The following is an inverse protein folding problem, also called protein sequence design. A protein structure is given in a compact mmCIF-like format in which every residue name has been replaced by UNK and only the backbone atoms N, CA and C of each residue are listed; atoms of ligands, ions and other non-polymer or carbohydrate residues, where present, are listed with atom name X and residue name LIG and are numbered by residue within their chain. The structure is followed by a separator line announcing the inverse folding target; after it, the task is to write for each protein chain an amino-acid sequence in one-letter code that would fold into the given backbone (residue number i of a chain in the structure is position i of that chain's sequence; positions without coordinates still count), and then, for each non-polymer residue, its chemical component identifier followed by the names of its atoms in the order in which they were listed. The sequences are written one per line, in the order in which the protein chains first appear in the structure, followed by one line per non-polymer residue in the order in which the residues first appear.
data_IF_049802748312
#
_entry.id   IF_049802748312
#
_cell.length_a   1.000
_cell.length_b   1.000
_cell.length_c   1.000
_cell.angle_alpha   90.00
_cell.angle_beta   90.00
_cell.angle_gamma   90.00
#
_symmetry.space_group_name_H-M   'P 1'
#
loop_
_entity.id
_entity.type
_entity.pdbx_description
1 polymer ?
#
# COMPACT_ATOMS: atom_id res chain seq x y z
N UNK A 1 27.79 -29.51 -51.49
CA UNK A 1 28.67 -27.88 -51.33
C UNK A 1 28.45 -27.73 -49.54
N UNK A 2 29.95 -27.97 -49.09
CA UNK A 2 29.52 -27.83 -47.55
C UNK A 2 29.76 -26.13 -47.64
N UNK A 3 28.42 -25.50 -46.92
CA UNK A 3 28.49 -24.04 -46.32
C UNK A 3 29.41 -24.01 -45.45
N UNK A 4 30.51 -23.36 -45.07
CA UNK A 4 31.43 -22.55 -44.12
C UNK A 4 30.76 -21.76 -43.21
N UNK A 5 30.03 -21.81 -41.97
CA UNK A 5 29.97 -21.51 -41.09
C UNK A 5 31.46 -20.67 -40.55
N UNK A 6 30.78 -19.30 -40.95
CA UNK A 6 31.72 -18.08 -40.11
C UNK A 6 31.71 -18.00 -38.57
N UNK A 7 32.18 -18.42 -37.89
CA UNK A 7 32.27 -18.43 -36.38
C UNK A 7 32.65 -17.02 -35.79
N UNK A 8 32.07 -16.68 -35.38
CA UNK A 8 32.48 -15.46 -34.41
C UNK A 8 33.57 -15.55 -34.08
N UNK A 9 34.21 -13.66 -34.49
CA UNK A 9 35.63 -13.43 -33.70
C UNK A 9 35.23 -12.60 -31.97
N UNK A 10 36.64 -13.28 -31.59
CA UNK A 10 36.59 -12.39 -30.17
C UNK A 10 36.49 -11.33 -29.51
N UNK A 11 37.01 -10.06 -30.54
CA UNK A 11 36.71 -9.27 -30.40
C UNK A 11 35.32 -8.77 -30.83
N UNK A 12 34.44 -9.02 -31.79
CA UNK A 12 32.76 -9.20 -31.89
C UNK A 12 31.68 -9.31 -30.47
N UNK A 13 32.72 -10.18 -29.92
CA UNK A 13 31.74 -10.86 -28.75
C UNK A 13 32.07 -9.83 -27.45
N UNK A 14 33.60 -9.55 -27.30
CA UNK A 14 34.21 -8.58 -26.70
C UNK A 14 33.35 -7.17 -26.41
N UNK A 15 33.11 -6.65 -27.76
CA UNK A 15 32.79 -5.39 -27.90
C UNK A 15 31.41 -5.12 -27.19
N UNK A 16 30.07 -6.28 -27.63
CA UNK A 16 28.98 -6.73 -27.61
C UNK A 16 29.02 -6.99 -25.95
N UNK A 17 29.55 -7.55 -24.91
CA UNK A 17 29.59 -7.20 -23.60
C UNK A 17 29.83 -6.16 -22.89
N UNK A 18 31.11 -5.17 -23.58
CA UNK A 18 31.37 -3.80 -23.54
C UNK A 18 30.30 -2.90 -22.93
N UNK A 19 29.42 -3.19 -24.29
CA UNK A 19 28.45 -1.71 -24.83
C UNK A 19 26.81 -3.04 -23.65
N UNK A 20 26.88 -4.30 -23.82
CA UNK A 20 25.81 -4.48 -22.57
C UNK A 20 25.91 -4.41 -21.54
N UNK A 21 27.26 -4.29 -20.56
CA UNK A 21 27.97 -3.68 -19.53
C UNK A 21 27.53 -2.27 -19.56
N UNK A 22 28.14 -1.33 -20.37
CA UNK A 22 27.56 0.06 -20.21
C UNK A 22 26.03 0.24 -20.09
N UNK A 23 25.23 -0.37 -20.99
CA UNK A 23 23.43 0.02 -20.71
C UNK A 23 23.16 -0.73 -19.78
N UNK A 24 23.35 -2.26 -19.23
CA UNK A 24 22.71 -2.40 -17.60
C UNK A 24 23.65 -1.64 -16.56
N UNK A 25 24.84 -0.76 -17.13
CA UNK A 25 25.28 0.20 -15.33
C UNK A 25 24.09 1.47 -15.33
N UNK A 26 23.22 1.60 -16.50
CA UNK A 26 22.62 3.02 -16.00
C UNK A 26 21.34 2.59 -16.22
N UNK A 27 20.70 1.55 -16.36
CA UNK A 27 19.42 1.19 -16.81
C UNK A 27 19.05 0.63 -15.53
N UNK A 28 19.74 -0.61 -14.79
CA UNK A 28 19.47 -1.13 -13.53
C UNK A 28 18.59 -0.26 -12.66
N UNK A 29 19.86 0.71 -12.27
CA UNK A 29 19.06 2.13 -10.89
C UNK A 29 18.59 2.74 -11.50
N UNK A 30 18.18 2.79 -12.71
CA UNK A 30 16.66 3.83 -13.02
C UNK A 30 15.60 2.99 -13.34
N UNK A 31 15.51 1.91 -13.27
CA UNK A 31 14.42 0.59 -12.81
C UNK A 31 14.11 0.60 -11.30
N UNK A 32 15.17 0.90 -10.51
CA UNK A 32 14.93 0.73 -9.29
C UNK A 32 14.25 1.74 -8.70
N UNK A 33 14.88 2.85 -9.11
CA UNK A 33 14.17 4.26 -8.67
C UNK A 33 12.70 3.92 -8.99
N UNK A 34 12.24 3.89 -10.35
CA UNK A 34 10.98 3.99 -10.90
C UNK A 34 10.00 2.77 -10.41
N UNK A 35 10.65 1.58 -9.70
CA UNK A 35 9.66 0.77 -8.97
C UNK A 35 9.78 1.00 -7.71
N UNK A 36 10.16 2.13 -7.37
CA UNK A 36 10.24 2.88 -5.36
C UNK A 36 9.43 3.55 -5.70
N UNK A 37 9.44 4.86 -6.96
CA UNK A 37 8.32 5.55 -7.15
C UNK A 37 6.90 5.17 -7.01
N UNK A 38 7.05 3.71 -8.01
CA UNK A 38 5.29 3.54 -8.40
C UNK A 38 4.71 2.74 -6.69
N UNK A 39 5.65 2.25 -6.35
CA UNK A 39 4.77 1.69 -4.62
C UNK A 39 5.05 2.84 -3.42
N UNK A 40 5.26 4.08 -3.53
CA UNK A 40 4.97 5.40 -3.40
C UNK A 40 3.70 5.88 -3.77
N UNK A 41 3.79 6.05 -4.83
CA UNK A 41 2.50 6.45 -5.47
C UNK A 41 1.26 5.70 -5.15
N UNK A 42 1.63 4.23 -5.24
CA UNK A 42 0.18 3.44 -4.43
C UNK A 42 -0.08 3.38 -3.22
N UNK A 43 0.86 4.01 -2.32
CA UNK A 43 0.83 4.07 -1.19
C UNK A 43 -0.15 5.06 -0.73
N UNK A 44 0.29 6.39 -1.42
CA UNK A 44 -0.24 7.56 -0.94
C UNK A 44 -2.04 7.62 -1.73
N UNK A 45 -2.20 6.89 -2.64
CA UNK A 45 -3.55 6.49 -3.58
C UNK A 45 -3.71 5.69 -2.46
N UNK A 46 -3.79 4.51 -1.99
CA UNK A 46 -4.20 3.82 -0.96
C UNK A 46 -4.67 4.41 0.20
N UNK A 47 -3.66 5.47 0.78
CA UNK A 47 -4.08 5.89 2.16
C UNK A 47 -5.15 6.99 1.55
N UNK A 48 -5.36 7.59 0.96
CA UNK A 48 -6.37 8.39 0.46
C UNK A 48 -7.69 8.08 -0.05
N UNK A 49 -7.44 7.36 -0.23
CA UNK A 49 -8.79 6.66 -0.85
C UNK A 49 -9.21 5.88 0.37
N UNK A 50 -8.74 5.10 1.11
CA UNK A 50 -9.21 4.19 2.78
C UNK A 50 -9.91 5.36 3.62
N UNK A 51 -8.62 6.43 3.74
CA UNK A 51 -8.90 7.87 4.18
C UNK A 51 -10.68 8.36 3.91
N UNK A 52 -10.71 8.43 2.63
CA UNK A 52 -12.04 9.10 2.29
C UNK A 52 -13.22 8.30 2.37
N UNK A 53 -13.32 6.78 2.03
CA UNK A 53 -14.25 6.06 2.69
C UNK A 53 -14.27 6.22 4.07
N UNK A 54 -13.13 6.01 4.83
CA UNK A 54 -13.82 6.73 6.30
C UNK A 54 -14.37 7.55 6.64
N UNK A 55 -14.15 8.79 6.07
CA UNK A 55 -15.18 10.06 6.14
C UNK A 55 -16.59 9.83 6.05
N UNK A 56 -16.50 8.80 4.87
CA UNK A 56 -18.08 9.16 4.52
C UNK A 56 -18.48 8.01 5.80
N UNK A 57 -18.30 7.14 6.08
CA UNK A 57 -18.75 5.92 6.71
C UNK A 57 -18.92 7.04 8.00
N UNK A 58 -17.88 7.64 8.47
CA UNK A 58 -18.38 8.44 9.83
C UNK A 58 -19.51 9.60 9.89
N UNK A 59 -19.09 10.39 8.26
CA UNK A 59 -20.73 11.00 8.25
C UNK A 59 -22.25 10.33 7.61
N UNK A 60 -22.18 9.19 7.95
CA UNK A 60 -23.47 7.40 7.50
C UNK A 60 -23.28 7.33 8.94
N UNK A 61 -22.60 7.04 10.29
CA UNK A 61 -22.85 6.45 11.12
C UNK A 61 -22.38 7.21 12.38
N UNK A 62 -23.63 8.36 12.32
CA UNK A 62 -23.52 9.81 13.42
C UNK A 62 -21.89 9.87 14.18
N UNK A 63 -21.03 10.23 13.00
CA UNK A 63 -20.00 10.89 13.10
C UNK A 63 -18.86 10.12 14.09
N UNK A 64 -19.44 8.46 13.94
CA UNK A 64 -17.81 7.97 14.77
C UNK A 64 -17.55 6.99 13.52
N UNK A 65 -16.07 6.78 14.12
CA UNK A 65 -15.08 6.17 13.10
C UNK A 65 -15.78 4.81 13.24
N UNK A 66 -15.20 3.86 12.27
CA UNK A 66 -14.93 2.38 12.54
C UNK A 66 -14.41 1.35 13.64
N UNK A 67 -15.04 0.92 14.18
CA UNK A 67 -14.53 0.24 15.74
C UNK A 67 -13.23 -1.24 15.10
N UNK A 68 -14.10 -1.62 13.66
CA UNK A 68 -13.25 -2.78 13.23
C UNK A 68 -13.55 -2.72 11.62
N UNK A 69 -12.26 -2.21 10.95
CA UNK A 69 -12.27 -1.09 9.82
C UNK A 69 -12.40 -2.02 8.74
N UNK A 70 -11.84 -2.91 8.94
CA UNK A 70 -11.56 -4.26 7.92
C UNK A 70 -12.94 -4.92 7.63
N UNK A 71 -14.21 -4.99 8.89
CA UNK A 71 -15.36 -5.70 8.76
C UNK A 71 -16.48 -4.41 8.11
N UNK A 72 -16.12 -3.10 8.89
CA UNK A 72 -17.19 -2.40 8.70
C UNK A 72 -17.18 -1.22 7.57
N UNK A 73 -15.70 -1.59 6.81
CA UNK A 73 -15.85 -0.44 5.42
C UNK A 73 -15.63 -1.98 4.28
N UNK A 74 -15.54 -3.13 4.53
CA UNK A 74 -15.87 -4.46 3.58
C UNK A 74 -17.28 -4.97 3.50
N UNK A 75 -17.81 -4.46 4.93
CA UNK A 75 -19.36 -5.46 4.63
C UNK A 75 -20.54 -4.05 4.50
N UNK A 76 -21.59 -4.79 4.42
CA UNK A 76 -23.08 -3.70 4.76
C UNK A 76 -22.97 -3.44 6.05
N UNK A 77 -23.63 -2.42 6.54
CA UNK A 77 -23.68 -1.53 7.70
C UNK A 77 -25.02 -0.87 8.10
N UNK A 78 -25.60 -1.10 9.50
CA UNK A 78 -26.27 -0.42 9.99
C UNK A 78 -25.77 0.90 10.83
N UNK A 79 -26.74 1.30 10.87
CA UNK A 79 -26.16 2.84 11.92
C UNK A 79 -25.53 3.30 12.80
N UNK A 80 -25.31 2.16 13.45
CA UNK A 80 -24.61 1.28 14.74
C UNK A 80 -23.41 1.25 14.62
N UNK A 81 -22.97 0.23 13.25
CA UNK A 81 -21.90 0.02 12.92
C UNK A 81 -21.75 -1.79 12.89
N UNK A 82 -23.08 -2.06 13.10
CA UNK A 82 -23.30 -3.28 12.95
C UNK A 82 -23.04 -3.38 11.60
N UNK A 83 -22.69 -5.35 11.19
CA UNK A 83 -22.42 -5.89 9.88
C UNK A 83 -23.25 -6.90 9.17
N UNK A 84 -23.53 -6.81 7.66
CA UNK A 84 -23.62 -8.33 7.28
C UNK A 84 -23.22 -8.53 5.94
N UNK A 85 -23.60 -9.36 5.46
CA UNK A 85 -22.51 -9.98 4.09
C UNK A 85 -23.51 -9.44 2.65
N UNK A 86 -24.69 -9.22 3.44
CA UNK A 86 -25.41 -9.06 2.17
C UNK A 86 -26.52 -7.56 2.96
N UNK A 87 -26.82 -7.02 1.82
CA UNK A 87 -28.10 -5.72 2.70
C UNK A 87 -29.45 -6.00 2.72
N UNK A 88 -29.81 -6.04 4.04
CA UNK A 88 -30.96 -5.77 4.54
C UNK A 88 -32.00 -4.55 4.75
N UNK A 89 -32.68 -4.35 5.50
CA UNK A 89 -33.52 -3.50 6.28
C UNK A 89 -33.03 -2.53 6.85
N UNK A 90 -31.77 -3.30 7.84
CA UNK A 90 -31.40 -2.59 8.61
C UNK A 90 -30.26 -2.13 7.98
N UNK A 91 -28.88 -3.14 7.66
CA UNK A 91 -27.85 -2.88 6.90
C UNK A 91 -27.90 -2.15 5.62
N UNK A 92 -28.27 -0.94 5.42
CA UNK A 92 -28.24 0.03 4.32
C UNK A 92 -27.13 0.93 3.97
N UNK A 93 -26.09 0.83 4.48
CA UNK A 93 -24.62 1.44 4.03
C UNK A 93 -23.40 0.74 3.98
N UNK A 94 -22.91 1.26 2.80
CA UNK A 94 -21.83 0.06 2.21
C UNK A 94 -22.20 -0.71 1.35
N UNK A 95 -21.63 -1.67 0.93
CA UNK A 95 -19.55 -1.26 1.57
C UNK A 95 -18.46 -0.07 0.43
N UNK A 96 -17.75 -0.34 1.75
CA UNK A 96 -17.24 1.63 1.09
C UNK A 96 -15.69 1.10 0.31
N UNK A 97 -15.81 -0.15 0.89
CA UNK A 97 -14.19 -0.64 0.43
C UNK A 97 -14.79 -2.15 -0.17
N UNK A 98 -14.02 -2.84 -1.72
CA UNK A 98 -14.49 -4.17 -1.85
C UNK A 98 -13.39 -5.10 -1.11
N UNK A 99 -12.44 -4.78 -0.64
CA UNK A 99 -11.05 -5.09 0.04
C UNK A 99 -10.61 -3.98 0.59
N UNK A 100 -9.33 -4.28 2.07
CA UNK A 100 -8.74 -3.42 2.50
C UNK A 100 -7.19 -4.07 1.55
N UNK A 101 -6.98 -2.52 0.91
CA UNK A 101 -5.63 -2.39 0.07
C UNK A 101 -4.44 -3.05 0.76
N UNK A 102 -3.72 -4.09 0.00
CA UNK A 102 -2.50 -4.29 0.20
C UNK A 102 -1.52 -2.92 0.33
N UNK A 103 -0.70 -2.97 1.47
CA UNK A 103 0.18 -1.83 1.45
C UNK A 103 1.47 -2.16 0.54
N UNK A 104 1.78 -1.31 -0.80
CA UNK A 104 2.82 -1.71 -1.15
C UNK A 104 4.22 -2.36 -1.01
N UNK A 105 4.38 -1.98 0.45
CA UNK A 105 6.24 -1.38 0.78
C UNK A 105 5.90 -3.16 1.60
N UNK A 106 5.20 -3.40 2.29
CA UNK A 106 5.37 -4.49 3.24
C UNK A 106 4.45 -5.73 2.79
N UNK A 107 3.69 -5.63 1.95
CA UNK A 107 2.97 -6.63 0.82
C UNK A 107 1.73 -7.16 2.52
N UNK A 108 1.51 -6.31 3.03
CA UNK A 108 0.46 -6.97 3.67
C UNK A 108 -1.01 -6.03 4.09
N UNK A 109 -1.85 -6.62 3.97
CA UNK A 109 -3.46 -6.08 4.21
C UNK A 109 -4.02 -5.72 5.50
N UNK A 110 -3.38 -6.70 6.63
CA UNK A 110 -3.70 -6.67 8.21
C UNK A 110 -4.00 -5.20 8.29
N UNK A 111 -4.90 -4.55 9.05
CA UNK A 111 -5.41 -3.59 10.28
C UNK A 111 -4.43 -3.38 11.64
N UNK A 112 -3.74 -2.99 11.96
CA UNK A 112 -3.33 -3.18 13.43
C UNK A 112 -4.36 -1.90 13.98
N UNK A 113 -5.37 -2.28 15.01
CA UNK A 113 -6.47 -1.05 15.54
C UNK A 113 -6.03 -0.94 17.17
N UNK A 114 -5.90 0.59 17.07
CA UNK A 114 -6.24 1.10 18.43
C UNK A 114 -6.92 2.43 18.97
N UNK A 115 -7.20 2.18 19.87
CA UNK A 115 -7.96 2.60 20.62
C UNK A 115 -7.49 4.32 21.49
N UNK A 116 -7.72 5.19 21.59
CA UNK A 116 -7.31 6.37 22.88
C UNK A 116 -6.93 8.03 22.16
N UNK A 117 -6.80 8.56 22.82
CA UNK A 117 -6.74 9.91 22.13
C UNK A 117 -4.88 10.07 22.23
N UNK A 118 -4.14 9.52 23.23
CA UNK A 118 -3.41 9.92 23.36
C UNK A 118 -1.97 8.91 23.02
N UNK A 119 -3.21 7.69 21.82
CA UNK A 119 -1.65 7.01 21.83
C UNK A 119 -0.91 7.95 20.45
N UNK A 120 0.46 7.78 20.66
CA UNK A 120 1.32 7.75 19.82
C UNK A 120 1.70 6.42 19.18
N UNK A 121 1.96 6.98 17.68
CA UNK A 121 1.94 5.62 17.08
C UNK A 121 3.01 5.24 17.25
N UNK A 122 2.88 4.05 18.28
CA UNK A 122 4.00 3.32 18.65
C UNK A 122 4.61 2.23 17.65
N UNK A 123 5.83 1.55 17.57
CA UNK A 123 6.63 0.87 17.15
C UNK A 123 5.65 0.03 16.18
N UNK A 124 5.71 0.09 14.75
CA UNK A 124 5.05 -1.08 13.66
C UNK A 124 4.94 -2.55 14.43
N UNK A 125 3.70 -3.16 14.27
CA UNK A 125 3.24 -4.44 14.12
C UNK A 125 4.75 -5.10 12.60
N UNK A 126 5.11 -6.22 12.91
CA UNK A 126 5.68 -7.00 11.74
C UNK A 126 4.56 -7.40 11.21
N UNK A 127 3.45 -7.81 11.41
CA UNK A 127 2.14 -8.81 11.04
C UNK A 127 1.32 -7.78 10.13
N UNK A 128 1.42 -6.40 10.48
CA UNK A 128 0.12 -5.52 9.60
C UNK A 128 1.01 -4.76 8.93
N UNK A 129 0.17 -4.42 8.00
CA UNK A 129 0.28 -3.51 6.89
C UNK A 129 0.13 -2.20 7.09
N UNK A 130 -0.98 -1.70 8.41
CA UNK A 130 -1.72 -0.66 8.82
C UNK A 130 -1.95 -0.80 9.75
N UNK A 131 -1.74 1.05 10.22
CA UNK A 131 -2.10 1.16 11.28
C UNK A 131 -3.69 2.33 11.47
N UNK A 132 -4.43 2.07 12.17
CA UNK A 132 -5.94 2.61 12.29
C UNK A 132 -6.31 3.18 13.85
N UNK A 133 -6.21 4.49 14.14
CA UNK A 133 -6.73 4.55 15.59
C UNK A 133 -7.86 5.13 15.57
N UNK A 134 -9.10 4.07 15.98
CA UNK A 134 -10.62 4.01 16.04
C UNK A 134 -11.28 5.07 16.74
N UNK A 135 -10.60 5.84 17.59
CA UNK A 135 -10.81 6.98 18.64
C UNK A 135 -10.64 8.57 17.35
N UNK A 136 -9.54 8.56 16.74
CA UNK A 136 -9.55 10.04 16.35
C UNK A 136 -9.29 9.50 14.79
N UNK A 137 -9.69 8.79 14.35
CA UNK A 137 -9.88 8.42 13.05
C UNK A 137 -8.64 7.99 12.10
N UNK A 138 -7.26 8.19 12.73
CA UNK A 138 -5.77 8.06 12.32
C UNK A 138 -5.56 6.79 11.46
N UNK A 139 -5.40 6.91 10.15
CA UNK A 139 -5.17 5.93 9.33
C UNK A 139 -3.63 5.97 8.82
N UNK A 140 -2.54 5.40 8.72
CA UNK A 140 -1.72 5.54 7.63
C UNK A 140 -0.69 3.80 7.59
N UNK A 141 0.24 3.92 7.54
CA UNK A 141 1.39 2.63 7.07
C UNK A 141 1.86 2.79 8.19
N UNK A 142 1.98 0.91 8.67
CA UNK A 142 2.34 0.52 9.73
C UNK A 142 3.84 0.01 9.75
N UNK A 143 4.60 0.96 9.31
CA UNK A 143 5.81 0.73 8.64
C UNK A 143 6.87 1.55 9.75
N UNK A 144 8.01 1.01 10.35
CA UNK A 144 9.47 0.97 10.48
C UNK A 144 9.96 2.75 10.38
N UNK A 145 10.42 3.57 11.00
CA UNK A 145 10.64 4.80 10.70
C UNK A 145 12.30 4.74 9.66
N UNK A 146 12.58 3.53 9.61
CA UNK A 146 13.49 3.40 8.47
C UNK A 146 12.93 3.51 6.85
N UNK A 147 11.26 3.45 6.57
CA UNK A 147 11.04 3.61 5.41
C UNK A 147 11.13 4.98 4.83
N UNK A 148 11.65 5.42 3.97
CA UNK A 148 11.66 7.09 3.65
C UNK A 148 11.66 7.07 2.29
N UNK A 149 10.74 8.02 1.88
CA UNK A 149 10.77 8.59 0.79
C UNK A 149 11.76 9.53 0.32
N UNK A 150 12.56 9.71 -1.08
CA UNK A 150 13.67 10.58 -1.83
C UNK A 150 13.62 11.55 -1.01
N UNK A 151 13.16 12.43 -0.70
CA UNK A 151 13.19 13.40 -0.06
C UNK A 151 13.13 13.43 1.75
N UNK A 152 13.40 12.33 2.21
CA UNK A 152 13.84 11.82 3.83
C UNK A 152 11.96 12.01 4.85
N UNK A 153 10.81 11.96 4.21
CA UNK A 153 9.79 12.10 4.66
C UNK A 153 9.68 10.38 5.24
N UNK A 154 9.36 10.33 5.76
CA UNK A 154 8.98 8.55 6.60
C UNK A 154 7.24 8.44 6.06
N UNK A 155 7.84 6.68 5.58
CA UNK A 155 6.53 6.27 5.05
C UNK A 155 5.33 6.17 5.97
N UNK A 156 5.18 6.30 7.46
CA UNK A 156 4.35 6.38 8.00
C UNK A 156 3.57 7.24 9.20
N UNK A 157 4.54 8.71 8.00
CA UNK A 157 3.78 10.08 8.42
C UNK A 157 3.03 10.64 7.38
N UNK A 158 2.62 9.69 5.78
CA UNK A 158 2.36 10.04 5.11
C UNK A 158 0.53 10.03 5.60
#
# INVERSE_FOLDING_TARGET
MRQAHKGFTLVEILIVVIILGILAAIVIPQFTQASTQARLSNLQTNLQTVRSQMLLYKTQHNEAYPTTLSTQLTLYSDISGGTAAAPDSTHTFGPYLQAVPINPISNVATVRVVTGVSTVFSAPSADAGWYFNSTTGEFRADLTDTWTTPDGTKYNAL
#
